data_IF_099302328288
#
_entry.id   IF_099302328288
#
_cell.length_a   1.000
_cell.length_b   1.000
_cell.length_c   1.000
_cell.angle_alpha   90.00
_cell.angle_beta   90.00
_cell.angle_gamma   90.00
#
_symmetry.space_group_name_H-M   'P 1'
#
loop_
_entity.id
_entity.type
_entity.pdbx_description
1 polymer ?
#
# COMPACT_ATOMS: atom_id res chain seq x y z
N UNK A 1 10.02 6.94 3.39
CA UNK A 1 8.29 7.34 3.96
C UNK A 1 8.08 8.71 3.61
N UNK A 2 6.81 8.82 1.93
CA UNK A 2 6.89 10.23 1.38
C UNK A 2 5.10 10.43 2.13
N UNK A 3 4.93 11.18 2.80
CA UNK A 3 3.78 11.72 3.50
C UNK A 3 2.56 12.72 2.47
N UNK A 4 2.89 12.94 1.22
CA UNK A 4 2.61 14.69 0.57
C UNK A 4 1.38 13.94 0.00
N UNK A 5 1.44 12.69 -0.67
CA UNK A 5 -0.09 12.53 -1.29
C UNK A 5 -0.68 10.93 -0.93
N UNK A 6 -1.40 11.22 0.58
CA UNK A 6 -1.18 9.32 1.24
C UNK A 6 0.17 9.32 2.28
N UNK A 7 0.32 7.83 1.65
CA UNK A 7 1.86 7.60 2.36
C UNK A 7 2.34 6.49 1.46
N UNK A 8 3.70 7.02 1.19
CA UNK A 8 4.20 6.35 0.27
C UNK A 8 5.71 5.78 0.80
N UNK A 9 5.98 4.30 0.54
CA UNK A 9 7.06 3.37 1.15
C UNK A 9 8.03 3.06 -0.14
N UNK A 10 9.00 3.48 -0.11
CA UNK A 10 9.73 2.97 -0.96
C UNK A 10 10.97 1.98 -0.43
N UNK A 11 11.34 0.82 -1.15
CA UNK A 11 12.23 -0.25 -0.24
C UNK A 11 12.92 -0.69 -1.45
N UNK A 12 14.04 -1.59 -1.38
CA UNK A 12 15.40 -2.12 -2.19
C UNK A 12 14.14 -2.52 -3.44
N UNK A 13 13.23 -3.34 -3.29
CA UNK A 13 12.61 -3.91 -4.28
C UNK A 13 11.22 -4.14 -5.05
N UNK A 14 11.02 -2.69 -4.35
CA UNK A 14 9.97 -2.06 -4.80
C UNK A 14 9.20 -1.00 -3.88
N UNK A 15 8.24 -0.25 -4.45
CA UNK A 15 6.87 0.48 -3.84
C UNK A 15 6.02 0.12 -3.32
N UNK A 16 4.98 0.95 -2.39
CA UNK A 16 4.15 0.68 -1.88
C UNK A 16 3.37 1.94 -1.86
N UNK A 17 2.10 2.50 -2.30
CA UNK A 17 1.58 4.01 -2.33
C UNK A 17 -0.06 3.56 -1.69
N UNK A 18 -0.30 4.23 -0.28
CA UNK A 18 -1.39 4.04 0.05
C UNK A 18 -1.87 5.47 -0.03
N UNK A 19 -3.33 5.84 -0.40
CA UNK A 19 -4.11 6.85 -0.61
C UNK A 19 -5.13 6.68 -0.10
N UNK A 20 -6.18 7.91 -0.08
CA UNK A 20 -7.70 8.15 -0.04
C UNK A 20 -7.79 8.93 -1.20
N UNK A 21 -8.92 8.07 -1.91
CA UNK A 21 -9.87 9.08 -3.08
C UNK A 21 -9.94 10.18 -2.50
N UNK A 22 -9.88 11.10 -3.43
CA UNK A 22 -10.59 12.31 -3.34
C UNK A 22 -12.09 12.78 -3.65
N UNK A 23 -12.55 12.11 -4.52
CA UNK A 23 -13.81 11.80 -5.54
C UNK A 23 -14.99 10.52 -5.24
N UNK A 24 -14.00 9.58 -4.16
CA UNK A 24 -15.11 8.48 -4.36
C UNK A 24 -14.39 7.65 -2.45
N UNK A 25 -15.35 7.37 -2.39
CA UNK A 25 -15.27 6.78 -0.82
C UNK A 25 -14.05 5.72 -0.90
N UNK A 26 -13.30 5.43 -0.90
CA UNK A 26 -12.16 4.25 -1.14
C UNK A 26 -11.17 4.46 -0.78
N UNK A 27 -10.29 3.52 -0.18
CA UNK A 27 -8.72 3.64 0.03
C UNK A 27 -7.93 3.20 -1.03
N UNK A 28 -7.21 3.42 -1.94
CA UNK A 28 -6.26 3.02 -3.00
C UNK A 28 -5.49 2.35 -2.50
N UNK A 29 -4.51 1.27 -2.05
CA UNK A 29 -3.10 0.78 -2.56
C UNK A 29 -2.48 0.45 -3.42
N UNK A 30 -1.32 1.15 -4.36
CA UNK A 30 -0.71 0.88 -5.27
C UNK A 30 0.21 -0.02 -5.05
N UNK A 31 1.17 -1.14 -5.39
CA UNK A 31 2.30 -1.52 -5.46
C UNK A 31 2.89 -1.78 -6.54
N UNK A 32 4.67 -1.65 -6.43
CA UNK A 32 5.00 -2.19 -7.52
C UNK A 32 6.52 -2.68 -6.78
N UNK A 33 6.87 -4.04 -7.32
CA UNK A 33 7.91 -4.64 -6.95
C UNK A 33 8.59 -5.22 -8.01
N UNK A 34 9.76 -5.65 -7.73
CA UNK A 34 10.49 -6.67 -8.89
C UNK A 34 10.12 -7.90 -9.46
N UNK A 35 9.19 -8.60 -8.89
CA UNK A 35 8.27 -9.83 -8.78
C UNK A 35 6.88 -9.74 -8.36
N UNK A 36 6.26 -10.63 -8.90
CA UNK A 36 4.58 -10.89 -8.32
C UNK A 36 4.56 -11.62 -7.23
N UNK A 37 6.02 -12.05 -6.78
CA UNK A 37 5.31 -12.54 -5.30
C UNK A 37 5.80 -11.68 -4.55
N UNK A 38 7.07 -10.50 -4.62
CA UNK A 38 7.02 -9.66 -3.78
C UNK A 38 6.03 -8.89 -3.89
N UNK A 39 5.19 -7.88 -4.79
CA UNK A 39 3.87 -7.01 -4.77
C UNK A 39 2.96 -8.09 -4.12
N UNK A 40 2.79 -9.09 -4.07
CA UNK A 40 1.63 -10.10 -3.25
C UNK A 40 1.58 -10.02 -2.11
N UNK A 41 3.10 -10.26 -1.85
CA UNK A 41 3.67 -9.59 -0.46
C UNK A 41 3.15 -8.67 0.51
N UNK A 42 3.40 -7.58 -0.30
CA UNK A 42 3.44 -6.27 0.28
C UNK A 42 1.36 -5.96 0.37
N UNK A 43 0.86 -6.67 -0.53
CA UNK A 43 -0.62 -6.42 -0.63
C UNK A 43 -1.16 -6.95 0.41
N UNK A 44 -0.26 -8.53 0.95
CA UNK A 44 -1.12 -9.00 2.06
C UNK A 44 -1.09 -8.58 3.52
N UNK A 45 0.56 -8.11 3.32
CA UNK A 45 0.87 -7.25 4.55
C UNK A 45 -0.25 -6.27 4.79
N UNK A 46 -0.71 -5.28 3.88
CA UNK A 46 -1.27 -4.11 4.72
C UNK A 46 -2.94 -4.32 4.49
N UNK A 47 -3.16 -5.57 4.30
CA UNK A 47 -4.20 -6.03 3.92
C UNK A 47 -4.58 -7.16 5.33
N UNK A 48 -3.60 -7.49 5.86
CA UNK A 48 -3.75 -7.84 7.42
C UNK A 48 -2.94 -6.77 8.43
N UNK A 49 -2.73 -5.67 7.93
CA UNK A 49 -2.84 -4.42 9.35
C UNK A 49 -3.97 -3.83 9.42
N UNK A 50 -4.46 -3.81 7.92
CA UNK A 50 -6.19 -3.61 7.88
C UNK A 50 -6.74 -4.17 8.69
N UNK A 51 -6.89 -5.24 8.94
CA UNK A 51 -7.80 -6.38 9.37
C UNK A 51 -7.61 -6.46 11.63
N UNK A 52 -6.51 -5.50 11.44
CA UNK A 52 -5.97 -5.75 12.46
C UNK A 52 -6.45 -4.29 13.78
N UNK A 53 -7.06 -3.30 12.75
CA UNK A 53 -6.86 -1.37 12.89
C UNK A 53 -8.57 -1.75 12.77
N UNK A 54 -9.57 -2.11 12.08
CA UNK A 54 -10.38 -1.92 12.11
C UNK A 54 -11.40 -3.53 12.47
N UNK A 55 -10.93 -4.70 12.88
CA UNK A 55 -11.42 -5.43 13.76
C UNK A 55 -11.67 -5.38 14.84
#
# INVERSE_FOLDING_TARGET
LDTTDGCRFDFEDGWLHLRVSNTEPIMRLIVEAKDQSTAQKYIETAVNIRKEIVG
#
